data_IF_744368223314
#
_entry.id   IF_744368223314
#
_cell.length_a   1.000
_cell.length_b   1.000
_cell.length_c   1.000
_cell.angle_alpha   90.00
_cell.angle_beta   90.00
_cell.angle_gamma   90.00
#
_symmetry.space_group_name_H-M   'P 1'
#
loop_
_entity.id
_entity.type
_entity.pdbx_description
1 polymer ?
#
# COMPACT_ATOMS: atom_id res chain seq x y z
N UNK A 1 69.21 27.59 -30.51
CA UNK A 1 68.45 26.57 -31.13
C UNK A 1 68.06 25.90 -30.39
N UNK A 2 66.71 26.58 -29.80
CA UNK A 2 65.93 25.96 -28.61
C UNK A 2 64.45 26.33 -28.45
N UNK A 3 63.90 26.51 -29.44
CA UNK A 3 62.22 27.06 -30.19
C UNK A 3 61.59 25.80 -30.90
N UNK A 4 61.05 24.79 -30.40
CA UNK A 4 60.30 23.85 -30.85
C UNK A 4 59.96 23.24 -29.90
N UNK A 5 59.55 22.88 -28.80
CA UNK A 5 59.17 21.67 -28.31
C UNK A 5 57.96 21.97 -27.03
N UNK A 6 57.70 23.24 -26.98
CA UNK A 6 56.30 23.91 -25.93
C UNK A 6 54.96 23.58 -26.63
N UNK A 7 54.57 23.71 -28.07
CA UNK A 7 53.77 23.80 -28.52
C UNK A 7 53.25 22.41 -28.65
N UNK A 8 53.78 20.93 -28.87
CA UNK A 8 53.39 19.79 -28.71
C UNK A 8 52.76 19.03 -27.84
N UNK A 9 53.06 19.79 -26.37
CA UNK A 9 52.71 19.30 -25.30
C UNK A 9 51.44 19.87 -24.61
N UNK A 10 51.54 21.70 -25.29
CA UNK A 10 50.11 22.13 -25.21
C UNK A 10 48.85 21.76 -26.17
N UNK A 11 48.94 21.10 -27.00
CA UNK A 11 48.29 20.35 -27.97
C UNK A 11 47.58 18.90 -27.32
N UNK A 12 48.43 18.05 -26.80
CA UNK A 12 48.76 16.85 -26.23
C UNK A 12 47.46 16.78 -25.02
N UNK A 13 47.93 18.18 -24.17
CA UNK A 13 47.26 17.91 -22.97
C UNK A 13 45.39 18.55 -23.57
N UNK A 14 45.18 19.82 -24.41
CA UNK A 14 43.95 20.42 -24.37
C UNK A 14 43.58 18.87 -25.17
N UNK A 15 44.16 18.28 -25.84
CA UNK A 15 43.44 17.27 -26.79
C UNK A 15 43.09 16.01 -25.38
N UNK A 16 43.95 15.66 -24.27
CA UNK A 16 43.13 14.80 -23.97
C UNK A 16 41.95 15.48 -22.66
N UNK A 17 41.91 16.48 -22.19
CA UNK A 17 40.96 17.41 -21.99
C UNK A 17 39.69 17.23 -22.69
N UNK A 18 39.62 17.33 -24.00
CA UNK A 18 38.82 16.87 -24.69
C UNK A 18 38.02 16.07 -25.07
N UNK A 19 38.63 15.11 -24.74
CA UNK A 19 38.73 13.25 -25.14
C UNK A 19 38.07 12.93 -23.45
N UNK A 20 38.23 13.51 -22.50
CA UNK A 20 38.01 13.58 -21.09
C UNK A 20 36.44 14.42 -20.85
N UNK A 21 36.22 15.50 -21.56
CA UNK A 21 35.00 16.34 -21.33
C UNK A 21 34.10 15.34 -22.29
N UNK A 22 34.13 14.82 -23.99
CA UNK A 22 33.45 13.91 -24.58
C UNK A 22 33.22 12.72 -23.87
N UNK A 23 33.76 11.96 -22.46
CA UNK A 23 33.90 11.00 -22.18
C UNK A 23 32.78 11.31 -21.00
N UNK A 24 32.80 12.55 -20.20
CA UNK A 24 31.66 12.46 -19.54
C UNK A 24 30.14 12.94 -19.94
N UNK A 25 30.39 13.21 -21.02
CA UNK A 25 28.93 13.90 -22.08
C UNK A 25 28.34 12.15 -22.36
N UNK A 26 29.09 11.01 -22.13
CA UNK A 26 28.27 10.38 -23.15
C UNK A 26 27.60 8.99 -22.20
N UNK A 27 28.55 9.10 -20.66
CA UNK A 27 27.75 8.83 -19.02
C UNK A 27 26.36 9.40 -18.66
N UNK A 28 26.09 10.23 -19.23
CA UNK A 28 24.66 11.01 -19.39
C UNK A 28 23.65 10.07 -18.74
N UNK A 29 23.38 8.92 -19.49
CA UNK A 29 22.52 8.01 -19.29
C UNK A 29 22.00 7.24 -18.15
N UNK A 30 22.07 8.00 -17.65
CA UNK A 30 21.27 7.70 -15.89
C UNK A 30 19.63 8.14 -15.57
N UNK A 31 19.35 7.52 -16.79
CA UNK A 31 17.68 7.93 -16.42
C UNK A 31 17.17 6.48 -15.72
N UNK A 32 15.60 7.04 -15.72
CA UNK A 32 14.96 5.70 -14.72
C UNK A 32 14.73 4.11 -14.98
N UNK A 33 15.02 3.81 -14.43
CA UNK A 33 14.39 1.98 -14.99
C UNK A 33 12.97 1.94 -15.32
N UNK A 34 12.37 2.60 -15.25
CA UNK A 34 11.25 2.33 -15.49
C UNK A 34 10.69 3.63 -15.66
N UNK A 35 10.62 4.41 -17.04
CA UNK A 35 10.01 5.89 -16.96
C UNK A 35 8.58 5.88 -16.46
N UNK A 36 8.08 6.67 -15.81
CA UNK A 36 6.09 7.32 -15.83
C UNK A 36 4.99 6.89 -16.79
N UNK A 37 5.96 7.61 -17.55
CA UNK A 37 4.57 6.94 -19.03
C UNK A 37 4.52 5.66 -19.13
N UNK A 38 5.46 4.49 -18.71
CA UNK A 38 5.70 2.96 -19.19
C UNK A 38 5.29 2.39 -17.79
N UNK A 39 4.60 2.87 -16.70
CA UNK A 39 5.02 2.53 -15.26
C UNK A 39 3.89 0.59 -14.92
N UNK A 40 2.75 1.72 -16.19
CA UNK A 40 1.76 0.32 -15.74
C UNK A 40 2.22 -1.10 -16.01
N UNK A 41 2.94 -0.95 -17.83
CA UNK A 41 3.22 -1.78 -18.81
C UNK A 41 4.58 -2.63 -18.11
N UNK A 42 5.41 -1.54 -17.73
CA UNK A 42 6.48 -2.38 -16.73
C UNK A 42 6.26 -3.38 -15.61
N UNK A 43 5.30 -2.86 -14.69
CA UNK A 43 4.70 -3.95 -13.97
C UNK A 43 4.20 -4.57 -14.22
N UNK A 44 3.59 -5.10 -15.59
CA UNK A 44 2.76 -6.06 -15.82
C UNK A 44 3.91 -7.23 -16.93
N UNK A 45 5.04 -6.35 -17.74
CA UNK A 45 5.12 -7.38 -18.22
C UNK A 45 6.54 -8.05 -17.04
N UNK A 46 6.92 -7.62 -16.26
CA UNK A 46 7.53 -7.46 -15.06
C UNK A 46 7.09 -8.61 -14.26
N UNK A 47 5.59 -8.84 -13.79
CA UNK A 47 4.82 -9.72 -13.33
C UNK A 47 4.57 -11.21 -14.00
N UNK A 48 4.69 -10.91 -15.51
CA UNK A 48 4.54 -11.75 -16.29
C UNK A 48 5.65 -12.24 -16.84
N UNK A 49 6.79 -11.81 -16.99
CA UNK A 49 8.43 -12.92 -16.86
C UNK A 49 8.58 -13.32 -15.67
N UNK A 50 8.21 -12.73 -14.74
CA UNK A 50 9.57 -13.49 -13.59
C UNK A 50 8.28 -14.61 -12.93
N UNK A 51 7.28 -14.46 -12.91
CA UNK A 51 5.78 -14.60 -12.27
C UNK A 51 5.06 -15.83 -12.50
N UNK A 52 5.25 -15.68 -13.98
CA UNK A 52 3.74 -15.91 -14.54
C UNK A 52 2.58 -15.96 -14.71
N UNK A 53 2.27 -14.87 -14.17
CA UNK A 53 0.98 -14.02 -13.79
C UNK A 53 0.32 -12.95 -14.48
N UNK A 54 -0.69 -13.23 -15.01
CA UNK A 54 -0.95 -12.04 -16.01
C UNK A 54 -1.79 -10.63 -15.05
N UNK A 55 -1.44 -9.51 -15.24
CA UNK A 55 -1.83 -8.69 -14.38
C UNK A 55 -2.44 -7.47 -15.04
N UNK A 56 -3.16 -6.25 -14.62
CA UNK A 56 -3.20 -4.96 -15.22
C UNK A 56 -2.77 -4.29 -13.83
N UNK A 57 -1.52 -3.41 -14.35
CA UNK A 57 -1.32 -2.07 -13.47
C UNK A 57 -2.13 -1.13 -13.89
N UNK A 58 -2.00 0.27 -12.91
CA UNK A 58 -2.41 1.72 -13.18
C UNK A 58 -1.77 2.53 -12.39
N UNK A 59 -1.28 3.54 -12.84
CA UNK A 59 -1.00 4.90 -11.97
C UNK A 59 -2.31 5.78 -11.96
N UNK A 60 -2.45 5.85 -10.75
CA UNK A 60 -3.61 6.60 -10.40
C UNK A 60 -2.98 8.19 -9.60
N UNK A 61 -3.06 9.57 -10.07
CA UNK A 61 -1.85 10.18 -9.23
C UNK A 61 -0.79 9.72 -8.90
N UNK A 62 -0.78 9.48 -7.64
CA UNK A 62 0.78 8.62 -6.48
C UNK A 62 0.30 7.42 -6.30
N UNK A 63 -0.42 6.93 -6.56
CA UNK A 63 -1.47 5.69 -5.77
C UNK A 63 -0.90 4.53 -7.57
N UNK A 64 -0.26 3.44 -7.47
CA UNK A 64 0.20 2.55 -8.21
C UNK A 64 -0.89 1.43 -7.65
N UNK A 65 -1.40 0.74 -8.71
CA UNK A 65 -3.17 -0.68 -8.45
C UNK A 65 -2.00 -1.63 -9.42
N UNK A 66 -2.43 -2.33 -8.84
CA UNK A 66 -1.92 -4.27 -9.54
C UNK A 66 -3.29 -4.73 -8.87
N UNK A 67 -4.13 -5.17 -10.30
CA UNK A 67 -5.14 -6.63 -9.97
C UNK A 67 -4.47 -7.20 -10.83
N UNK A 68 -4.21 -8.54 -9.84
CA UNK A 68 -3.88 -9.74 -10.64
C UNK A 68 -4.91 -11.45 -10.23
N UNK A 69 -4.98 -12.20 -11.02
CA UNK A 69 -6.03 -13.48 -10.29
C UNK A 69 -4.99 -14.42 -9.90
N UNK A 70 -5.02 -14.68 -8.72
CA UNK A 70 -4.24 -16.14 -8.47
C UNK A 70 -4.50 -17.78 -8.94
N UNK A 71 -3.85 -18.65 -9.52
CA UNK A 71 -4.02 -19.72 -10.08
C UNK A 71 -4.44 -20.23 -8.82
N UNK A 72 -5.30 -21.71 -9.03
CA UNK A 72 -5.77 -22.34 -7.95
C UNK A 72 -5.28 -22.82 -6.65
N UNK A 73 -5.70 -22.25 -5.67
CA UNK A 73 -5.82 -22.58 -4.21
C UNK A 73 -5.93 -24.13 -3.81
N UNK A 74 -6.40 -24.74 -4.52
CA UNK A 74 -6.50 -26.53 -4.26
C UNK A 74 -5.56 -27.10 -4.33
N UNK A 75 -5.01 -28.25 -2.84
CA UNK A 75 -4.26 -28.62 -2.73
C UNK A 75 -5.28 -29.99 -2.13
N UNK A 76 -5.48 -31.08 -2.22
CA UNK A 76 -6.22 -31.84 -1.39
C UNK A 76 -6.13 -32.26 -0.06
N UNK A 77 -4.74 -30.87 0.72
CA UNK A 77 -4.92 -30.42 2.01
C UNK A 77 -5.35 -29.48 2.29
N UNK A 78 -6.10 -28.83 3.40
CA UNK A 78 -6.77 -27.83 3.77
C UNK A 78 -5.26 -26.41 3.22
N UNK A 79 -4.30 -26.51 3.05
CA UNK A 79 -3.86 -25.06 3.51
C UNK A 79 -3.35 -24.60 1.90
N UNK A 80 -2.98 -22.85 2.45
CA UNK A 80 -3.08 -21.94 0.92
C UNK A 80 -2.22 -22.98 0.35
N UNK A 81 -1.88 -22.98 -1.01
CA UNK A 81 -0.82 -23.29 -1.47
C UNK A 81 0.24 -22.48 -1.19
N UNK A 82 1.50 -23.00 -1.13
CA UNK A 82 2.70 -21.88 -1.31
C UNK A 82 2.79 -21.34 -2.35
N UNK A 83 2.54 -21.63 -3.26
CA UNK A 83 2.87 -21.33 -4.84
C UNK A 83 2.31 -20.47 -4.83
N UNK A 84 0.24 -19.94 -4.73
CA UNK A 84 0.06 -18.87 -4.82
C UNK A 84 0.22 -17.88 -3.75
N UNK A 85 0.86 -17.78 -2.46
CA UNK A 85 1.20 -16.87 -2.12
C UNK A 85 2.51 -16.43 -2.09
N UNK A 86 3.46 -17.50 -2.92
CA UNK A 86 4.58 -17.19 -3.32
C UNK A 86 4.80 -16.31 -4.63
N UNK A 87 3.28 -16.61 -5.56
CA UNK A 87 2.82 -15.68 -6.52
C UNK A 87 2.70 -14.10 -6.07
N UNK A 88 1.75 -14.27 -5.14
CA UNK A 88 1.27 -13.02 -4.36
C UNK A 88 2.20 -12.15 -4.05
N UNK A 89 3.18 -12.54 -3.23
CA UNK A 89 4.21 -12.06 -2.68
C UNK A 89 5.40 -11.38 -4.10
N UNK A 90 5.45 -12.23 -5.16
CA UNK A 90 6.63 -11.99 -6.55
C UNK A 90 5.64 -11.00 -7.06
N UNK A 91 4.29 -10.53 -7.03
CA UNK A 91 3.64 -9.38 -7.80
C UNK A 91 3.82 -8.17 -6.81
N UNK A 92 3.46 -8.30 -5.40
CA UNK A 92 3.94 -7.30 -4.36
C UNK A 92 4.90 -6.67 -4.97
N UNK A 93 6.65 -7.88 -4.95
CA UNK A 93 7.75 -7.11 -4.84
C UNK A 93 8.10 -6.79 -6.54
N UNK A 94 7.46 -6.80 -6.93
CA UNK A 94 7.55 -6.47 -8.47
C UNK A 94 7.06 -5.26 -8.69
N UNK A 95 5.96 -4.72 -8.05
CA UNK A 95 5.29 -3.65 -8.09
C UNK A 95 6.08 -2.98 -7.40
N UNK A 96 6.68 -2.97 -6.16
CA UNK A 96 7.59 -2.45 -5.44
C UNK A 96 8.85 -2.45 -6.24
N UNK A 97 9.44 -2.98 -6.68
CA UNK A 97 10.77 -2.63 -7.55
C UNK A 97 10.36 -1.78 -8.47
N UNK A 98 9.44 -1.43 -9.37
CA UNK A 98 9.56 -0.45 -10.58
C UNK A 98 9.28 0.36 -9.86
N UNK A 99 8.05 0.36 -8.68
CA UNK A 99 7.84 2.03 -8.36
C UNK A 99 9.11 2.67 -7.46
N UNK A 100 10.10 1.55 -6.56
CA UNK A 100 11.12 2.40 -6.11
C UNK A 100 12.21 2.65 -7.51
N UNK A 101 12.37 2.13 -8.59
CA UNK A 101 13.16 2.69 -9.49
C UNK A 101 12.73 3.21 -11.07
N UNK A 102 11.81 4.02 -10.06
CA UNK A 102 10.62 5.10 -10.90
C UNK A 102 11.00 6.62 -10.74
N UNK A 103 10.66 7.26 -11.94
CA UNK A 103 10.36 8.87 -11.77
C UNK A 103 9.26 9.32 -11.28
N UNK A 104 8.33 8.59 -11.54
CA UNK A 104 7.09 8.33 -10.65
C UNK A 104 7.57 8.95 -9.18
N UNK A 105 6.40 10.02 -9.39
CA UNK A 105 6.05 10.47 -7.21
C UNK A 105 5.06 9.05 -6.50
N UNK A 106 4.97 7.77 -6.71
CA UNK A 106 4.60 7.36 -6.08
C UNK A 106 4.25 6.99 -4.61
N UNK A 107 3.65 7.48 -4.32
CA UNK A 107 3.31 7.39 -2.68
C UNK A 107 2.46 5.64 -1.74
N UNK A 108 1.84 5.42 -2.49
CA UNK A 108 1.03 4.00 -2.23
C UNK A 108 0.95 3.03 -3.75
N UNK A 109 1.29 1.78 -2.81
CA UNK A 109 1.24 0.41 -4.16
C UNK A 109 0.22 -0.27 -3.16
N UNK A 110 -0.88 -1.19 -4.50
CA UNK A 110 -1.98 -1.59 -4.21
C UNK A 110 -2.18 -2.52 -4.55
N UNK A 111 -2.18 -3.38 -4.20
CA UNK A 111 -2.43 -4.87 -4.93
C UNK A 111 -3.61 -5.80 -4.85
N UNK A 112 -4.29 -5.61 -5.75
CA UNK A 112 -5.96 -6.41 -5.83
C UNK A 112 -5.61 -8.03 -6.36
N UNK A 113 -5.56 -9.33 -5.54
CA UNK A 113 -5.21 -10.54 -6.02
C UNK A 113 -6.68 -11.12 -6.23
N UNK A 114 -7.40 -11.29 -7.02
CA UNK A 114 -8.84 -12.60 -6.60
C UNK A 114 -8.07 -14.30 -6.88
N UNK A 115 -9.10 -14.61 -6.12
CA UNK A 115 -8.90 -16.07 -5.88
C UNK A 115 -10.37 -16.37 -6.38
N UNK A 116 -10.89 -16.54 -7.59
CA UNK A 116 -12.32 -17.44 -7.97
C UNK A 116 -12.85 -18.32 -7.41
N UNK A 117 -12.14 -19.70 -7.24
CA UNK A 117 -12.96 -20.62 -7.13
C UNK A 117 -13.01 -20.50 -5.40
N UNK A 118 -12.61 -19.92 -4.78
CA UNK A 118 -12.96 -19.94 -3.08
C UNK A 118 -13.71 -18.47 -3.29
N UNK A 119 -14.13 -17.62 -3.97
CA UNK A 119 -14.40 -16.61 -3.69
C UNK A 119 -13.98 -15.35 -2.70
N UNK A 120 -12.63 -15.56 -3.33
CA UNK A 120 -12.07 -14.69 -2.05
C UNK A 120 -10.98 -13.58 -2.55
N UNK A 121 -10.90 -12.41 -2.56
CA UNK A 121 -10.21 -11.15 -2.97
C UNK A 121 -9.30 -11.37 -1.66
N UNK A 122 -8.18 -10.81 -2.10
CA UNK A 122 -6.88 -10.26 -1.34
C UNK A 122 -6.58 -8.43 -1.36
N UNK A 123 -6.34 -7.25 -0.30
CA UNK A 123 -6.19 -6.61 -0.72
C UNK A 123 -5.02 -6.60 0.18
N UNK A 124 -3.95 -5.92 -0.78
CA UNK A 124 -2.52 -5.23 -0.04
C UNK A 124 -2.22 -4.31 -0.32
N UNK A 125 -2.03 -2.81 0.74
CA UNK A 125 -1.59 -1.49 0.48
C UNK A 125 -0.47 -1.33 1.60
N UNK A 126 0.68 -0.65 0.41
CA UNK A 126 1.39 -0.22 1.19
C UNK A 126 2.39 1.26 0.73
N UNK A 127 2.76 1.86 1.77
CA UNK A 127 3.41 2.95 1.47
C UNK A 127 4.86 3.09 1.38
N UNK A 128 4.63 3.71 0.15
CA UNK A 128 6.59 3.57 -0.37
C UNK A 128 7.22 4.02 0.66
N UNK A 129 7.11 5.05 1.25
CA UNK A 129 8.10 5.25 2.87
C UNK A 129 8.57 4.90 3.27
N UNK A 130 7.13 3.77 3.95
CA UNK A 130 7.44 2.83 4.94
C UNK A 130 8.44 1.41 4.13
N UNK A 131 8.07 1.12 3.11
CA UNK A 131 8.84 0.08 2.36
C UNK A 131 10.44 0.50 2.57
N UNK A 132 10.65 1.80 2.27
CA UNK A 132 12.38 2.75 2.38
C UNK A 132 12.52 2.58 3.40
N UNK A 133 11.32 2.68 4.92
CA UNK A 133 11.88 2.41 5.66
C UNK A 133 12.43 1.25 6.57
N UNK A 134 11.53 0.60 6.23
CA UNK A 134 12.30 -1.50 6.06
C UNK A 134 13.26 -1.36 5.70
N UNK A 135 13.52 -1.49 4.48
CA UNK A 135 14.68 -1.72 3.32
C UNK A 135 16.24 -1.12 4.14
N UNK A 136 16.00 0.31 4.65
CA UNK A 136 17.13 1.07 5.28
C UNK A 136 16.94 0.80 6.18
N UNK A 137 16.50 0.02 6.94
CA UNK A 137 16.66 -0.38 8.52
C UNK A 137 16.27 0.85 9.47
N UNK A 138 15.33 1.63 8.80
CA UNK A 138 15.22 2.84 9.83
C UNK A 138 13.50 2.28 10.92
N UNK A 139 12.74 1.34 10.25
CA UNK A 139 11.93 0.56 11.43
C UNK A 139 12.05 -0.72 11.04
N UNK A 140 11.66 -1.69 12.16
CA UNK A 140 11.95 -3.04 11.86
C UNK A 140 10.75 -4.07 11.12
N UNK A 141 10.85 -4.90 10.68
CA UNK A 141 10.25 -5.93 10.20
C UNK A 141 8.35 -5.36 10.94
N UNK A 142 8.56 -5.88 12.43
CA UNK A 142 7.58 -5.79 12.93
C UNK A 142 6.35 -4.49 12.88
N UNK A 143 7.29 -3.32 12.75
CA UNK A 143 7.15 -2.27 12.52
C UNK A 143 5.97 -1.76 11.18
N UNK A 144 6.98 -2.81 9.80
CA UNK A 144 6.36 -2.56 8.43
C UNK A 144 5.24 -3.52 7.95
N UNK A 145 4.96 -4.44 9.11
CA UNK A 145 4.10 -5.27 9.24
C UNK A 145 3.22 -4.36 9.65
N UNK A 146 2.71 -4.13 10.76
CA UNK A 146 2.06 -3.19 11.38
C UNK A 146 1.45 -2.13 10.54
N UNK A 147 2.16 -1.80 9.51
CA UNK A 147 1.93 -0.55 8.55
C UNK A 147 1.21 -1.06 7.21
N UNK A 148 1.10 -2.50 6.92
CA UNK A 148 0.69 -2.67 5.88
C UNK A 148 -0.60 -3.17 5.53
N UNK A 149 -1.97 -2.89 4.90
CA UNK A 149 -3.29 -3.25 5.32
C UNK A 149 -2.83 -4.43 4.80
N UNK A 150 -3.59 -5.65 5.25
CA UNK A 150 -3.45 -6.39 4.67
C UNK A 150 -5.07 -7.08 5.09
N UNK A 151 -6.24 -7.07 3.93
CA UNK A 151 -7.26 -7.23 3.96
C UNK A 151 -7.92 -8.70 3.12
N UNK A 152 -8.24 -9.47 4.04
CA UNK A 152 -9.08 -10.92 3.03
C UNK A 152 -10.44 -10.97 3.12
N UNK A 153 -11.11 -10.92 2.46
CA UNK A 153 -12.58 -10.82 2.41
C UNK A 153 -13.10 -11.84 1.16
N UNK A 154 -14.82 -11.63 0.83
CA UNK A 154 -15.27 -12.45 -0.03
C UNK A 154 -15.24 -11.86 -0.97
N UNK A 155 -15.67 -12.14 -2.47
CA UNK A 155 -16.50 -10.93 -3.66
C UNK A 155 -17.44 -10.20 -3.21
N UNK A 156 -18.56 -10.96 -2.24
CA UNK A 156 -20.05 -9.98 -2.22
C UNK A 156 -19.01 -9.01 -0.95
N UNK A 157 -18.10 -9.16 -0.60
CA UNK A 157 -17.64 -7.86 0.81
C UNK A 157 -16.81 -7.24 0.29
N UNK A 158 -15.96 -7.22 -0.66
CA UNK A 158 -15.39 -6.12 -1.48
C UNK A 158 -16.06 -5.61 -2.47
N UNK A 159 -17.37 -4.49 -1.68
CA UNK A 159 -17.70 -3.51 -2.50
C UNK A 159 -16.95 -3.39 -4.12
N UNK A 160 -18.00 -3.62 -5.33
CA UNK A 160 -17.62 -2.88 -6.58
C UNK A 160 -17.18 -1.78 -6.55
N UNK A 161 -17.64 -0.79 -5.64
CA UNK A 161 -16.90 0.49 -5.94
C UNK A 161 -15.53 0.44 -5.35
N UNK A 162 -14.92 -0.45 -5.28
CA UNK A 162 -13.24 -0.57 -4.73
C UNK A 162 -12.26 -0.82 -5.72
N UNK A 163 -13.08 -1.69 -6.80
CA UNK A 163 -12.30 -1.54 -8.10
C UNK A 163 -12.60 -0.32 -8.85
N UNK A 164 -13.96 -0.23 -8.77
CA UNK A 164 -14.63 0.97 -9.63
C UNK A 164 -13.73 2.74 -9.73
N UNK A 165 -13.34 2.70 -8.05
CA UNK A 165 -12.37 4.31 -8.16
C UNK A 165 -10.98 3.37 -7.68
N UNK A 166 -10.08 3.51 -8.65
CA UNK A 166 -8.90 3.59 -8.85
C UNK A 166 -8.66 4.96 -8.71
N UNK A 167 -8.95 5.67 -7.99
CA UNK A 167 -8.09 7.33 -7.66
C UNK A 167 -6.83 7.36 -7.00
N UNK A 168 -6.62 8.24 -6.82
CA UNK A 168 -5.30 8.82 -6.13
C UNK A 168 -5.74 8.86 -4.38
N UNK A 169 -5.19 7.80 -3.71
CA UNK A 169 -5.15 7.03 -2.42
C UNK A 169 -4.82 8.50 -1.76
N UNK A 170 -5.34 9.31 -0.95
CA UNK A 170 -5.02 9.98 0.09
C UNK A 170 -4.38 9.34 1.59
N UNK A 171 -3.64 10.67 2.09
CA UNK A 171 -2.79 10.27 3.16
C UNK A 171 -3.64 9.83 4.26
N UNK A 172 -5.07 10.47 4.42
CA UNK A 172 -5.98 10.45 5.26
C UNK A 172 -6.48 8.81 5.33
N UNK A 173 -7.26 8.73 3.87
CA UNK A 173 -7.79 7.33 3.87
C UNK A 173 -6.88 6.45 3.77
N UNK A 174 -5.39 6.33 3.40
CA UNK A 174 -4.54 5.10 3.90
C UNK A 174 -4.60 4.82 5.53
N UNK A 175 -4.88 6.13 6.32
CA UNK A 175 -4.40 5.96 7.58
C UNK A 175 -5.82 5.36 8.20
N UNK A 176 -6.78 5.86 7.54
CA UNK A 176 -8.47 5.12 8.23
C UNK A 176 -8.32 4.18 7.81
N UNK A 177 -8.03 3.30 6.86
CA UNK A 177 -8.05 2.15 6.02
C UNK A 177 -6.89 0.81 7.17
N UNK A 178 -6.10 1.83 7.49
CA UNK A 178 -5.08 0.86 7.99
C UNK A 178 -5.59 0.68 9.48
N UNK A 179 -6.54 1.91 10.17
CA UNK A 179 -6.22 1.50 11.82
C UNK A 179 -7.89 0.56 11.46
N UNK A 180 -8.42 0.57 10.02
CA UNK A 180 -9.83 -0.57 9.88
C UNK A 180 -9.10 -2.40 10.07
N UNK A 181 -7.68 -2.25 9.59
CA UNK A 181 -7.52 -3.33 9.14
C UNK A 181 -6.62 -4.04 10.49
N UNK A 182 -6.15 -3.10 11.31
CA UNK A 182 -5.89 -3.47 12.40
C UNK A 182 -6.85 -4.09 13.03
N UNK A 183 -8.16 -3.50 13.81
CA UNK A 183 -9.26 -3.57 14.00
C UNK A 183 -9.05 -4.83 13.80
N UNK A 184 -9.93 -5.06 12.46
CA UNK A 184 -9.98 -6.21 11.81
C UNK A 184 -8.79 -7.22 11.86
N UNK A 185 -8.00 -7.04 12.33
CA UNK A 185 -6.81 -8.06 12.24
C UNK A 185 -6.73 -8.36 13.95
N UNK A 186 -6.86 -7.79 14.76
CA UNK A 186 -7.39 -7.76 16.39
C UNK A 186 -8.35 -8.71 16.51
N UNK A 187 -9.66 -8.31 16.00
CA UNK A 187 -10.90 -9.11 16.14
C UNK A 187 -10.49 -10.78 15.11
N UNK A 188 -9.55 -11.23 14.22
CA UNK A 188 -9.84 -12.53 13.98
C UNK A 188 -8.30 -13.17 14.64
N UNK A 189 -7.68 -12.49 14.96
CA UNK A 189 -6.45 -13.13 15.94
C UNK A 189 -6.86 -13.78 17.60
N UNK A 190 -7.81 -12.58 17.79
CA UNK A 190 -7.97 -12.70 19.06
C UNK A 190 -10.05 -13.53 19.19
N UNK A 191 -10.48 -14.91 20.02
CA UNK A 191 -11.42 -15.45 19.54
C UNK A 191 -12.44 -15.03 20.71
N UNK A 192 -12.28 -14.35 22.10
CA UNK A 192 -13.16 -13.60 22.28
C UNK A 192 -13.74 -12.46 22.15
N UNK A 193 -12.44 -12.12 21.52
CA UNK A 193 -13.03 -10.48 20.89
C UNK A 193 -13.84 -10.61 19.87
N UNK A 194 -13.33 -11.50 19.07
CA UNK A 194 -14.56 -11.94 17.86
C UNK A 194 -15.68 -12.47 18.28
N UNK A 195 -15.97 -13.46 19.17
CA UNK A 195 -17.11 -13.78 19.63
C UNK A 195 -17.95 -12.90 19.86
N UNK A 196 -17.65 -11.93 21.21
CA UNK A 196 -18.26 -10.63 21.32
C UNK A 196 -18.60 -9.64 20.55
N UNK A 197 -18.03 -9.57 19.25
CA UNK A 197 -18.38 -8.79 17.83
C UNK A 197 -19.12 -9.72 17.03
N UNK A 198 -19.33 -10.99 17.37
CA UNK A 198 -19.73 -11.25 16.36
C UNK A 198 -19.19 -12.21 15.27
N UNK A 199 -17.90 -12.19 14.99
CA UNK A 199 -17.48 -11.94 13.94
C UNK A 199 -17.58 -10.55 12.50
N UNK A 200 -18.24 -9.86 13.01
CA UNK A 200 -18.62 -8.54 12.14
C UNK A 200 -16.58 -8.07 11.64
N UNK A 201 -17.20 -7.45 10.63
CA UNK A 201 -16.01 -7.17 10.07
C UNK A 201 -16.65 -5.49 9.87
N UNK A 202 -15.22 -4.89 10.40
CA UNK A 202 -15.13 -3.09 9.76
C UNK A 202 -14.65 -3.00 8.38
N UNK A 203 -15.71 -1.73 7.86
CA UNK A 203 -15.07 -1.11 6.50
C UNK A 203 -14.90 0.32 6.64
N UNK A 204 -13.61 0.81 5.48
CA UNK A 204 -13.68 2.11 5.47
C UNK A 204 -14.87 2.52 4.45
N UNK A 205 -15.28 3.37 4.81
CA UNK A 205 -16.43 4.07 4.03
C UNK A 205 -16.13 5.40 3.25
N UNK A 206 -15.73 6.60 4.14
CA UNK A 206 -15.94 7.80 3.69
C UNK A 206 -14.67 8.30 4.82
N UNK A 207 -13.90 9.96 4.16
CA UNK A 207 -13.90 10.78 5.01
C UNK A 207 -14.88 12.83 4.54
N UNK A 208 -15.48 12.46 5.39
CA UNK A 208 -16.01 14.04 4.68
C UNK A 208 -16.03 14.87 6.21
N UNK A 209 -15.69 16.44 5.89
CA UNK A 209 -15.52 17.64 7.02
C UNK A 209 -14.50 17.31 8.01
N UNK A 210 -13.71 15.90 8.39
CA UNK A 210 -12.29 15.85 9.07
C UNK A 210 -13.51 14.65 9.55
N UNK A 211 -14.23 14.45 9.41
CA UNK A 211 -15.19 12.68 10.14
C UNK A 211 -14.62 11.34 9.37
N UNK A 212 -14.47 10.28 10.12
CA UNK A 212 -14.14 9.40 9.01
C UNK A 212 -15.92 8.59 9.61
N UNK A 213 -15.96 7.93 8.23
CA UNK A 213 -17.09 7.09 8.19
C UNK A 213 -16.85 5.86 7.83
N UNK A 214 -17.25 4.92 9.15
CA UNK A 214 -17.01 3.42 9.00
C UNK A 214 -18.04 2.55 8.76
N UNK A 215 -18.30 1.32 8.08
CA UNK A 215 -19.37 0.54 7.91
C UNK A 215 -18.75 -0.35 8.72
N UNK A 216 -20.11 -1.28 9.02
CA UNK A 216 -19.73 -2.47 9.92
C UNK A 216 -21.13 -3.90 8.75
N UNK A 217 -20.51 -4.72 8.61
CA UNK A 217 -20.98 -6.11 7.61
C UNK A 217 -22.65 -6.73 8.33
N UNK A 218 -22.52 -6.56 9.33
CA UNK A 218 -24.01 -6.90 9.84
C UNK A 218 -24.72 -5.22 10.67
N UNK A 219 -25.95 -6.22 11.35
CA UNK A 219 -26.21 -4.79 12.41
C UNK A 219 -26.20 -5.77 13.46
N UNK A 220 -25.82 -4.74 14.46
CA UNK A 220 -25.13 -3.85 15.81
C UNK A 220 -26.67 -3.05 16.50
N UNK A 221 -25.63 -4.13 17.76
CA UNK A 221 -26.40 -3.70 19.25
C UNK A 221 -25.59 -2.30 19.75
N UNK A 222 -26.75 -1.74 20.51
CA UNK A 222 -25.74 -0.05 21.02
C UNK A 222 -24.68 -0.43 21.65
N UNK A 223 -24.89 -1.76 22.17
CA UNK A 223 -23.44 -2.58 22.89
C UNK A 223 -22.53 -2.59 22.48
N UNK A 224 -22.86 -3.50 21.27
CA UNK A 224 -21.88 -4.28 20.26
C UNK A 224 -21.34 -2.90 19.72
N UNK A 225 -21.93 -1.69 19.51
CA UNK A 225 -21.51 -0.35 18.93
C UNK A 225 -20.32 0.22 19.91
N UNK A 226 -20.98 0.93 21.15
CA UNK A 226 -19.88 0.93 22.04
C UNK A 226 -18.28 0.32 22.05
N UNK A 227 -18.44 -1.20 22.10
CA UNK A 227 -17.44 -1.81 22.27
C UNK A 227 -16.60 -1.83 20.77
N UNK A 228 -17.21 -1.65 19.97
CA UNK A 228 -16.05 -1.19 18.51
C UNK A 228 -15.49 -0.08 18.69
N UNK A 229 -16.25 1.23 19.18
CA UNK A 229 -15.51 2.31 19.25
C UNK A 229 -14.33 2.74 19.91
N UNK A 230 -14.59 1.63 21.38
CA UNK A 230 -13.67 1.46 22.29
C UNK A 230 -12.42 0.66 21.52
N UNK A 231 -12.85 -0.41 21.11
CA UNK A 231 -11.50 -0.60 20.25
C UNK A 231 -10.97 -0.03 19.22
N UNK A 232 -12.07 0.57 17.91
CA UNK A 232 -11.46 1.60 17.41
C UNK A 232 -10.39 3.00 17.80
N UNK A 233 -11.29 3.25 19.38
CA UNK A 233 -10.38 4.07 19.41
C UNK A 233 -8.15 3.76 19.80
N UNK A 234 -8.54 2.75 20.35
CA UNK A 234 -7.26 2.20 20.89
C UNK A 234 -6.49 1.87 19.60
N UNK A 235 -7.37 1.55 19.05
CA UNK A 235 -6.38 1.27 17.53
C UNK A 235 -5.44 2.66 16.86
N UNK A 236 -6.65 3.90 17.10
CA UNK A 236 -6.05 5.21 16.51
C UNK A 236 -5.53 5.90 17.65
N UNK A 237 -5.00 5.62 18.65
CA UNK A 237 -4.06 5.91 19.30
C UNK A 237 -2.48 5.10 19.44
N UNK A 238 -2.44 4.06 18.56
CA UNK A 238 -1.30 3.23 18.20
C UNK A 238 -0.94 3.74 16.45
N UNK A 239 -1.90 4.24 15.94
CA UNK A 239 -1.58 4.16 14.39
C UNK A 239 -1.23 5.65 14.25
N UNK A 240 -1.84 6.74 14.68
CA UNK A 240 -2.27 7.90 14.28
C UNK A 240 -0.73 8.79 14.53
N UNK A 241 -0.16 8.49 15.94
CA UNK A 241 1.29 9.25 16.02
C UNK A 241 2.48 9.16 15.02
N UNK A 242 2.18 7.62 14.83
CA UNK A 242 3.33 7.06 13.83
C UNK A 242 3.16 8.00 12.30
N UNK A 243 2.32 8.61 11.96
CA UNK A 243 1.60 9.71 10.78
C UNK A 243 1.96 11.17 11.03
N UNK A 244 1.95 11.33 12.37
CA UNK A 244 1.97 12.85 12.75
C UNK A 244 0.98 14.04 11.82
N UNK A 245 0.15 13.46 11.19
CA UNK A 245 -0.58 14.56 9.99
C UNK A 245 -1.92 14.41 10.18
N UNK A 246 -2.93 13.74 10.46
CA UNK A 246 -4.22 14.23 10.81
C UNK A 246 -4.98 12.83 12.02
N UNK A 247 -6.13 13.49 12.76
CA UNK A 247 -6.99 13.12 13.37
C UNK A 247 -8.15 13.48 12.88
N UNK A 248 -9.30 12.09 12.95
CA UNK A 248 -10.37 12.64 12.80
C UNK A 248 -11.13 13.29 14.11
N UNK A 249 -12.21 14.50 13.52
CA UNK A 249 -12.86 15.31 14.58
C UNK A 249 -13.60 14.04 15.41
N UNK A 250 -14.38 13.14 14.74
CA UNK A 250 -15.19 11.52 15.21
C UNK A 250 -15.12 10.95 14.28
N UNK A 251 -15.45 9.51 14.90
CA UNK A 251 -16.01 8.67 14.07
C UNK A 251 -17.51 8.14 13.60
N UNK A 252 -17.86 7.96 12.77
CA UNK A 252 -19.50 7.25 13.10
C UNK A 252 -19.02 5.70 12.50
N UNK A 253 -20.01 5.22 13.25
CA UNK A 253 -19.89 3.81 12.77
C UNK A 253 -21.49 3.31 12.38
N UNK A 254 -21.35 3.17 10.64
CA UNK A 254 -23.32 3.08 10.36
C UNK A 254 -22.65 1.17 10.07
N UNK A 255 -24.40 0.84 10.39
CA UNK A 255 -24.49 -0.45 10.29
C UNK A 255 -25.39 -0.75 8.93
N UNK A 256 -25.25 -2.40 8.49
CA UNK A 256 -26.91 -2.77 7.92
C UNK A 256 -27.76 -2.49 7.33
N UNK A 257 -28.55 -1.92 8.63
CA UNK A 257 -30.04 -1.65 9.21
C UNK A 257 -30.00 0.30 9.14
N UNK A 258 -28.47 0.62 8.91
CA UNK A 258 -28.41 2.41 7.94
C UNK A 258 -28.66 2.64 9.87
N UNK A 259 -28.21 2.48 10.79
CA UNK A 259 -28.09 3.03 12.28
C UNK A 259 -26.94 3.49 12.59
N UNK A 260 -26.77 4.26 12.69
CA UNK A 260 -25.36 5.26 13.00
C UNK A 260 -25.57 5.51 14.44
N UNK A 261 -24.13 4.88 15.05
CA UNK A 261 -23.12 5.54 16.08
C UNK A 261 -21.82 6.45 15.95
N UNK A 262 -21.77 7.76 16.65
CA UNK A 262 -20.70 8.60 16.54
C UNK A 262 -20.12 9.03 17.82
N UNK A 263 -18.64 8.98 17.86
CA UNK A 263 -17.40 9.17 18.82
C UNK A 263 -17.11 10.40 18.42
N UNK A 264 -17.28 11.46 19.27
CA UNK A 264 -16.05 12.63 18.92
C UNK A 264 -14.39 12.19 19.69
N UNK A 265 -14.15 12.48 18.96
CA UNK A 265 -12.49 12.32 19.36
C UNK A 265 -11.48 13.69 19.67
N UNK A 266 -12.28 15.02 19.35
CA UNK A 266 -11.48 15.99 19.96
C UNK A 266 -11.27 16.27 21.05
N UNK A 267 -11.15 15.54 22.16
CA UNK A 267 -11.38 15.60 23.61
C UNK A 267 -9.96 15.06 23.99
N UNK A 268 -9.57 13.66 23.40
CA UNK A 268 -8.74 12.57 23.71
C UNK A 268 -7.66 13.30 23.07
N UNK A 269 -7.42 13.42 22.04
CA UNK A 269 -5.77 13.79 21.62
C UNK A 269 -5.29 15.43 22.25
N UNK A 270 -5.80 16.57 22.99
CA UNK A 270 -5.34 17.34 23.51
C UNK A 270 -4.34 17.25 24.58
N UNK A 271 -4.35 16.09 25.41
CA UNK A 271 -3.62 15.52 27.01
C UNK A 271 -2.50 14.78 26.62
N UNK A 272 -1.57 15.02 25.33
CA UNK A 272 -0.19 14.26 25.56
C UNK A 272 0.33 15.17 24.29
#
# INVERSE_FOLDING_TARGET
>A
MSVCRTNVFAVRLLFSLVLLAAGCLLFSACGPTYPKDKLAESVEKLILKEHNIEGKARLAGKTLYLTIELPELATKESEVPKEALKKLQGAVLSAVRVSLSSDAKIQYILVYAAIPEWKLRIRIIEMVDDIKGFLYQKISKGDYEERMILDIATEEEFDTNTLELQHDLTREEFIAMLMVSQVNKLTRMNPFVGAVLKNVQLRFDTIQDGKLYLRVTDEITRNVALMWMEIIRDQAEKVLPKYKTWYPKSITLTDRAKHSFSIPLQDYFTYK
#
